data_IF_844940957284
#
_entry.id   IF_844940957284
#
_cell.length_a   1.000
_cell.length_b   1.000
_cell.length_c   1.000
_cell.angle_alpha   90.00
_cell.angle_beta   90.00
_cell.angle_gamma   90.00
#
_symmetry.space_group_name_H-M   'P 1'
#
loop_
_entity.id
_entity.type
_entity.pdbx_description
1 polymer ?
#
# COMPACT_ATOMS: atom_id res chain seq x y z
N UNK A 1 1.46 -4.44 15.41
CA UNK A 1 1.82 -4.11 13.59
C UNK A 1 0.90 -4.48 12.77
N UNK A 2 -0.13 -3.88 11.87
CA UNK A 2 -0.61 -4.37 11.64
C UNK A 2 -0.37 -4.78 9.81
N UNK A 3 -0.42 -6.52 9.95
CA UNK A 3 0.11 -7.10 8.99
C UNK A 3 -0.74 -7.48 8.20
N UNK A 4 -2.61 -7.00 8.08
CA UNK A 4 -3.21 -7.39 6.87
C UNK A 4 -4.65 -5.83 7.56
N UNK A 5 -4.91 -5.57 6.31
CA UNK A 5 -6.38 -4.63 6.15
C UNK A 5 -7.12 -4.77 5.26
N UNK A 6 -7.98 -4.53 5.46
CA UNK A 6 -9.28 -4.80 4.92
C UNK A 6 -10.03 -3.41 4.39
N UNK A 7 -10.15 -2.95 3.36
CA UNK A 7 -10.48 -2.08 2.84
C UNK A 7 -11.68 -2.06 1.94
N UNK A 8 -13.19 -1.28 2.33
CA UNK A 8 -14.10 -0.92 1.07
C UNK A 8 -13.67 0.21 0.26
N UNK A 9 -13.99 0.09 -0.78
CA UNK A 9 -13.40 1.21 -1.47
C UNK A 9 -14.74 1.75 -2.91
N UNK A 10 -15.85 2.30 -2.40
CA UNK A 10 -16.54 2.79 -3.16
C UNK A 10 -16.28 4.29 -4.46
N UNK A 11 -16.99 4.30 -5.41
CA UNK A 11 -16.45 5.14 -6.30
C UNK A 11 -15.86 5.38 -7.53
N UNK A 12 -15.16 3.91 -7.52
CA UNK A 12 -13.95 3.68 -8.73
C UNK A 12 -14.42 2.06 -8.97
N UNK A 13 -13.99 1.80 -9.93
CA UNK A 13 -14.35 0.35 -11.19
C UNK A 13 -12.62 -0.35 -10.83
N UNK A 14 -13.01 -1.30 -10.72
CA UNK A 14 -12.18 -2.30 -10.35
C UNK A 14 -10.54 -1.75 -11.63
N UNK A 15 -10.70 -1.61 -12.67
CA UNK A 15 -9.95 -0.98 -13.63
C UNK A 15 -9.37 0.06 -12.62
N UNK A 16 -9.95 0.89 -12.78
CA UNK A 16 -9.10 2.45 -12.77
C UNK A 16 -7.89 1.75 -10.94
N UNK A 17 -8.51 0.86 -9.85
CA UNK A 17 -7.92 0.92 -9.11
C UNK A 17 -6.86 0.15 -9.23
N UNK A 18 -6.97 -0.78 -10.26
CA UNK A 18 -5.50 -1.59 -10.84
C UNK A 18 -4.68 -0.75 -11.63
N UNK A 19 -5.13 0.12 -12.83
CA UNK A 19 -4.03 0.86 -13.10
C UNK A 19 -3.22 1.98 -12.44
N UNK A 20 -4.09 2.81 -11.30
CA UNK A 20 -3.31 3.50 -10.52
C UNK A 20 -2.41 2.33 -9.81
N UNK A 21 -2.77 1.34 -9.22
CA UNK A 21 -1.17 0.56 -8.85
C UNK A 21 -0.37 -0.05 -9.76
N UNK A 22 -0.56 -0.36 -11.19
CA UNK A 22 0.47 -0.17 -12.53
C UNK A 22 1.07 1.18 -12.19
N UNK A 23 0.34 2.27 -11.99
CA UNK A 23 0.82 3.56 -12.14
C UNK A 23 2.02 3.67 -11.02
N UNK A 24 1.90 3.32 -9.48
CA UNK A 24 2.29 3.57 -8.21
C UNK A 24 3.48 2.89 -7.96
N UNK A 25 4.61 2.20 -9.22
CA UNK A 25 5.54 2.14 -9.36
C UNK A 25 6.48 3.61 -9.43
N UNK A 26 7.42 3.32 -9.21
CA UNK A 26 8.52 4.71 -8.38
C UNK A 26 7.73 5.50 -7.40
N UNK A 27 6.52 5.70 -6.81
CA UNK A 27 6.10 6.40 -6.27
C UNK A 27 6.82 6.24 -4.76
N UNK A 28 7.13 7.33 -4.34
CA UNK A 28 7.51 7.74 -2.67
C UNK A 28 7.33 8.37 -2.22
N UNK A 29 7.73 8.45 -0.53
CA UNK A 29 7.22 9.19 0.21
C UNK A 29 7.92 8.86 1.26
N UNK A 30 8.17 10.43 1.87
CA UNK A 30 9.13 10.23 3.28
C UNK A 30 8.22 10.31 4.76
N UNK A 31 8.38 9.32 4.80
CA UNK A 31 7.83 8.94 6.76
C UNK A 31 8.64 9.02 7.94
N UNK A 32 8.53 9.57 8.85
CA UNK A 32 9.42 9.19 10.18
C UNK A 32 8.79 7.66 10.37
N UNK A 33 10.62 7.24 10.72
CA UNK A 33 9.93 5.42 11.01
C UNK A 33 11.04 5.83 13.16
N UNK A 34 10.19 4.85 14.21
CA UNK A 34 11.18 5.34 15.46
C UNK A 34 11.92 4.33 15.46
N UNK A 35 13.58 4.66 16.08
CA UNK A 35 14.44 3.80 16.41
C UNK A 35 14.55 3.96 17.83
N UNK A 36 15.85 2.88 17.97
CA UNK A 36 16.15 3.13 19.59
C UNK A 36 16.86 4.39 19.74
N UNK A 37 17.25 4.85 18.51
CA UNK A 37 18.05 6.26 18.69
C UNK A 37 17.06 7.58 18.60
N UNK A 38 15.98 7.97 18.54
CA UNK A 38 14.97 8.58 17.77
C UNK A 38 14.00 8.01 16.57
N UNK A 39 13.80 9.36 16.21
CA UNK A 39 12.97 9.45 15.35
C UNK A 39 13.86 9.21 13.78
N UNK A 40 13.66 8.74 12.76
CA UNK A 40 14.42 9.16 11.14
C UNK A 40 13.55 8.78 9.85
N UNK A 41 14.03 10.00 9.25
CA UNK A 41 13.39 10.17 8.26
C UNK A 41 13.50 9.17 6.81
N UNK A 42 12.70 8.49 6.58
CA UNK A 42 13.36 7.11 5.87
C UNK A 42 11.83 7.57 4.26
N UNK A 43 12.91 7.73 3.71
CA UNK A 43 12.30 7.35 2.25
C UNK A 43 11.51 5.63 2.05
N UNK A 44 10.48 5.86 1.41
CA UNK A 44 9.90 4.81 1.37
C UNK A 44 9.58 4.55 -0.54
N UNK A 45 9.91 4.03 -1.39
CA UNK A 45 9.93 3.96 -2.76
C UNK A 45 9.23 2.31 -2.89
N UNK A 46 8.34 2.44 -4.27
CA UNK A 46 7.26 1.44 -4.38
C UNK A 46 8.76 0.43 -5.61
N UNK A 47 9.49 -0.30 -5.37
CA UNK A 47 10.83 -0.95 -5.96
C UNK A 47 9.81 -1.53 -7.38
N UNK A 48 9.31 -2.89 -6.88
CA UNK A 48 8.70 -3.47 -8.03
C UNK A 48 7.22 -4.20 -8.06
N UNK A 49 6.78 -3.94 -8.96
CA UNK A 49 4.86 -4.59 -8.68
C UNK A 49 4.94 -5.51 -10.04
N UNK A 50 3.94 -7.00 -9.79
CA UNK A 50 4.03 -8.24 -10.29
C UNK A 50 2.42 -8.48 -10.26
N UNK A 51 2.11 -9.02 -10.85
CA UNK A 51 0.77 -9.59 -10.72
C UNK A 51 0.62 -11.18 -10.50
N UNK A 52 0.23 -11.85 -9.28
CA UNK A 52 0.38 -13.49 -8.85
C UNK A 52 -1.08 -13.74 -8.74
N UNK A 53 -1.74 -14.45 -9.76
CA UNK A 53 -2.73 -14.95 -9.73
C UNK A 53 -3.41 -13.72 -10.09
N UNK A 54 -4.59 -13.72 -8.65
CA UNK A 54 -5.53 -12.71 -8.32
C UNK A 54 -5.26 -11.10 -7.86
N UNK A 55 -3.87 -11.48 -7.25
CA UNK A 55 -3.32 -10.11 -6.70
C UNK A 55 -2.17 -9.59 -7.12
N UNK A 56 -1.64 -8.69 -6.33
CA UNK A 56 -0.56 -7.87 -7.11
C UNK A 56 0.28 -7.91 -5.58
N UNK A 57 1.11 -8.79 -6.21
CA UNK A 57 2.67 -8.61 -4.93
C UNK A 57 3.40 -7.02 -5.15
N UNK A 58 3.44 -6.28 -4.44
CA UNK A 58 4.26 -5.31 -4.15
C UNK A 58 5.80 -5.02 -3.83
N UNK A 59 6.89 -4.61 -4.02
CA UNK A 59 7.70 -4.52 -3.00
C UNK A 59 8.33 -3.65 -3.06
N UNK A 60 8.50 -2.75 -1.45
CA UNK A 60 8.60 -1.53 -1.20
C UNK A 60 10.46 -1.84 -0.67
N UNK A 61 11.30 -0.51 -0.96
CA UNK A 61 12.39 -0.49 -0.22
C UNK A 61 12.57 0.69 0.58
N UNK A 62 12.96 0.73 1.79
CA UNK A 62 13.10 1.53 2.76
C UNK A 62 14.78 2.44 2.69
N UNK A 63 14.62 3.64 2.59
CA UNK A 63 16.07 4.28 2.97
C UNK A 63 16.48 5.35 3.26
N UNK A 64 17.44 5.65 3.99
CA UNK A 64 17.52 7.23 4.84
C UNK A 64 18.80 7.87 4.04
N UNK A 65 18.43 8.66 3.14
CA UNK A 65 19.17 9.63 2.21
C UNK A 65 19.71 8.36 1.39
N UNK A 66 21.07 7.88 0.87
CA UNK A 66 22.20 7.47 0.13
C UNK A 66 21.87 5.61 0.48
N UNK A 67 21.24 5.82 1.99
CA UNK A 67 21.79 4.64 2.76
C UNK A 67 20.30 3.58 2.43
N UNK A 68 20.96 2.56 2.20
CA UNK A 68 19.43 1.50 2.24
C UNK A 68 19.67 0.73 3.56
N UNK A 69 17.93 0.59 3.81
CA UNK A 69 17.75 0.44 5.40
C UNK A 69 17.03 -0.73 4.72
N UNK A 70 15.99 -1.33 4.93
CA UNK A 70 14.90 -2.65 5.38
C UNK A 70 14.27 -2.46 3.27
N UNK A 71 13.53 -3.76 3.18
CA UNK A 71 12.72 -4.11 2.12
C UNK A 71 11.41 -4.38 2.80
N UNK A 72 9.98 -4.10 2.16
CA UNK A 72 8.80 -4.98 2.56
C UNK A 72 8.45 -5.66 1.52
N UNK A 73 7.25 -6.74 1.83
CA UNK A 73 6.43 -7.25 0.56
C UNK A 73 5.23 -7.26 0.60
N UNK A 74 4.29 -7.01 0.41
CA UNK A 74 2.97 -6.78 0.32
C UNK A 74 2.26 -7.28 -0.58
N UNK A 75 1.25 -8.48 -0.78
CA UNK A 75 -0.30 -8.56 -1.24
C UNK A 75 -1.10 -7.82 -1.44
N UNK A 76 -1.89 -7.33 -2.38
CA UNK A 76 -3.09 -6.65 -2.82
C UNK A 76 -3.63 -7.75 -3.94
N UNK A 77 -4.78 -7.46 -3.10
CA UNK A 77 -6.02 -8.58 -3.90
C UNK A 77 -7.47 -7.82 -3.93
N UNK A 78 -7.47 -7.38 -4.71
CA UNK A 78 -8.80 -6.92 -5.22
C UNK A 78 -10.32 -7.81 -5.27
N UNK A 79 -11.22 -7.49 -4.45
CA UNK A 79 -12.46 -8.33 -4.78
C UNK A 79 -13.69 -7.46 -5.31
N UNK A 80 -14.37 -7.86 -5.93
CA UNK A 80 -15.84 -7.37 -6.26
C UNK A 80 -16.68 -7.64 -5.18
N UNK A 81 -17.32 -6.76 -4.49
CA UNK A 81 -18.69 -6.82 -3.81
C UNK A 81 -19.44 -5.95 -3.74
N UNK A 82 -20.70 -6.43 -3.94
CA UNK A 82 -21.83 -6.11 -4.81
C UNK A 82 -21.88 -4.56 -4.89
N UNK A 83 -22.19 -3.91 -3.89
CA UNK A 83 -22.12 -2.09 -3.87
C UNK A 83 -20.37 -1.48 -4.07
N UNK A 84 -19.32 -2.37 -3.43
CA UNK A 84 -17.88 -1.70 -3.32
C UNK A 84 -17.17 -2.83 -3.91
N UNK A 85 -15.55 -2.46 -3.92
CA UNK A 85 -14.67 -3.20 -4.22
C UNK A 85 -14.26 -2.94 -3.11
N UNK A 86 -13.53 -4.82 -2.25
CA UNK A 86 -12.85 -4.86 -1.59
C UNK A 86 -11.47 -4.99 -1.61
N UNK A 87 -10.71 -4.08 -0.98
CA UNK A 87 -9.04 -4.27 -1.20
C UNK A 87 -8.70 -4.83 -0.13
N UNK A 88 -8.14 -5.83 0.00
CA UNK A 88 -7.35 -6.26 1.64
C UNK A 88 -6.00 -6.51 0.72
N UNK A 89 -4.86 -5.91 2.12
CA UNK A 89 -3.53 -5.52 1.72
C UNK A 89 -2.84 -6.25 2.93
N UNK A 90 -2.01 -7.06 2.82
CA UNK A 90 -1.52 -8.42 3.18
C UNK A 90 0.52 -8.22 3.37
N UNK A 91 0.68 -8.00 4.45
CA UNK A 91 2.72 -7.84 4.40
C UNK A 91 2.73 -9.43 4.45
N UNK A 92 3.79 -10.11 3.44
CA UNK A 92 3.87 -11.11 3.34
C UNK A 92 5.72 -11.20 3.85
N UNK A 93 6.49 -10.41 3.80
CA UNK A 93 7.39 -10.29 3.89
C UNK A 93 8.09 -8.78 4.67
N UNK A 94 9.75 -8.95 5.68
CA UNK A 94 9.72 -7.87 5.71
C UNK A 94 10.05 -7.69 7.29
N UNK A 95 10.21 -6.20 7.70
CA UNK A 95 10.79 -6.57 9.23
C UNK A 95 9.32 -5.08 10.07
N UNK A 96 8.51 -4.90 9.16
CA UNK A 96 7.49 -4.25 9.25
C UNK A 96 7.37 -2.97 10.11
N UNK A 97 8.10 -2.19 9.47
CA UNK A 97 7.96 -0.62 9.44
C UNK A 97 6.96 -0.13 8.80
N UNK A 98 6.25 -0.40 7.77
CA UNK A 98 5.34 -0.02 7.52
C UNK A 98 4.11 -1.26 7.58
N UNK A 99 3.29 -0.48 8.30
CA UNK A 99 2.00 -1.39 8.40
C UNK A 99 0.96 -1.57 7.14
N UNK A 100 0.43 -2.66 7.07
CA UNK A 100 -0.22 -2.91 5.80
C UNK A 100 -1.71 -1.51 5.44
N UNK A 101 -2.48 -0.97 6.39
CA UNK A 101 -3.53 0.09 6.52
C UNK A 101 -2.71 1.02 6.16
N UNK A 102 -1.35 1.65 6.85
CA UNK A 102 -0.47 2.84 6.00
C UNK A 102 -0.47 2.82 4.33
N UNK A 103 -0.09 1.02 4.14
CA UNK A 103 0.07 1.15 2.48
C UNK A 103 -0.98 1.31 2.00
N UNK A 104 -2.13 0.61 2.41
CA UNK A 104 -3.69 0.97 1.39
C UNK A 104 -4.09 2.08 1.73
N UNK A 105 -3.84 2.55 2.69
CA UNK A 105 -4.44 4.45 2.72
C UNK A 105 -3.26 4.80 1.33
N UNK A 106 -2.28 4.71 1.74
CA UNK A 106 -1.29 5.62 0.44
C UNK A 106 -1.64 5.24 -1.24
N UNK A 107 -1.83 4.04 -1.18
CA UNK A 107 -2.58 3.47 -2.60
C UNK A 107 -3.68 4.01 -2.69
N UNK A 108 -4.80 4.09 -2.08
CA UNK A 108 -6.16 4.47 -2.24
C UNK A 108 -5.74 6.36 -2.32
N UNK A 109 -5.35 7.04 -1.56
CA UNK A 109 -4.91 8.29 -1.77
C UNK A 109 -4.76 8.43 -3.16
N UNK A 110 -3.60 7.54 -3.56
CA UNK A 110 -3.19 8.06 -5.19
C UNK A 110 -4.27 7.79 -6.14
N UNK A 111 -5.08 7.01 -5.77
CA UNK A 111 -6.68 6.55 -6.60
C UNK A 111 -7.20 8.49 -6.77
N UNK A 112 -7.73 8.27 -5.30
CA UNK A 112 -8.54 9.43 -5.06
C UNK A 112 -7.88 10.83 -5.49
N UNK A 113 -6.96 10.87 -6.07
CA UNK A 113 -5.95 12.17 -6.39
C UNK A 113 -6.31 11.94 -7.98
N UNK A 114 -7.05 11.12 -8.67
CA UNK A 114 -7.51 10.57 -9.90
C UNK A 114 -8.90 10.86 -9.85
N UNK A 115 -9.96 10.06 -9.08
CA UNK A 115 -10.91 10.09 -9.13
C UNK A 115 -11.98 10.63 -7.70
N UNK A 116 -11.87 12.01 -8.03
CA UNK A 116 -12.42 12.74 -6.66
C UNK A 116 -13.99 12.15 -5.36
N UNK A 117 -14.77 10.96 -6.57
CA UNK A 117 -15.82 10.60 -5.53
C UNK A 117 -15.50 9.09 -5.05
N UNK A 118 -14.22 8.72 -4.36
CA UNK A 118 -13.87 7.90 -3.97
C UNK A 118 -13.59 7.97 -2.74
N UNK A 119 -14.88 7.16 -2.20
CA UNK A 119 -15.41 6.96 -0.83
C UNK A 119 -14.48 5.61 -0.27
N UNK A 120 -13.71 5.39 1.01
CA UNK A 120 -12.77 4.77 1.45
C UNK A 120 -13.15 4.34 2.99
N UNK A 121 -13.74 3.34 3.89
CA UNK A 121 -13.58 2.54 4.83
C UNK A 121 -12.68 1.24 4.97
N UNK A 122 -11.73 1.66 6.26
CA UNK A 122 -10.93 0.35 6.67
C UNK A 122 -11.84 -0.45 7.23
N UNK A 123 -11.96 -2.10 7.19
CA UNK A 123 -13.35 -2.76 7.73
C UNK A 123 -12.60 -3.45 8.40
N UNK A 124 -11.40 -3.80 8.24
CA UNK A 124 -10.25 -5.17 9.57
C UNK A 124 -9.15 -4.16 9.29
N UNK A 125 -8.10 -4.75 11.08
CA UNK A 125 -6.92 -4.92 10.89
C UNK A 125 -6.70 -5.63 11.69
N UNK A 126 -5.86 -6.42 11.13
CA UNK A 126 -4.90 -7.76 12.08
C UNK A 126 -3.46 -7.26 11.84
#
# INVERSE_FOLDING_TARGET
MVKKAVFEVVGCTRAELEDTLKSSIGFSSVIPVETRSGLLRVQVKIKSMSRISNCWELKTGLSSGSKWMWGEVFDICIYDDETALRMVVTRKKGVGRINADVLGMWILELVRSKNSNLTVRIVERF
#
